data_IF_540759806667
#
_entry.id   IF_540759806667
#
_cell.length_a   1.000
_cell.length_b   1.000
_cell.length_c   1.000
_cell.angle_alpha   90.00
_cell.angle_beta   90.00
_cell.angle_gamma   90.00
#
_symmetry.space_group_name_H-M   'P 1'
#
loop_
_entity.id
_entity.type
_entity.pdbx_description
1 polymer ?
#
# COMPACT_ATOMS: atom_id res chain seq x y z
N UNK A 1 21.45 -21.66 -0.92
CA UNK A 1 21.02 -20.35 -0.13
C UNK A 1 20.23 -19.61 -1.20
N UNK A 2 19.04 -18.37 -1.31
CA UNK A 2 18.72 -18.06 -2.01
C UNK A 2 19.01 -16.47 -2.17
N UNK A 3 19.26 -15.74 -3.55
CA UNK A 3 19.50 -14.41 -3.66
C UNK A 3 18.71 -13.90 -2.50
N UNK A 4 19.22 -12.90 -2.14
CA UNK A 4 18.35 -11.91 -1.18
C UNK A 4 18.97 -10.41 -1.04
N UNK A 5 18.03 -9.46 -0.96
CA UNK A 5 18.06 -7.66 -0.78
C UNK A 5 17.53 -7.13 0.31
N UNK A 6 18.68 -6.99 1.25
CA UNK A 6 17.92 -6.34 2.26
C UNK A 6 16.77 -4.74 2.01
N UNK A 7 16.04 -4.56 2.85
CA UNK A 7 15.35 -2.90 2.29
C UNK A 7 16.46 -2.05 2.25
N UNK A 8 16.36 -1.34 1.46
CA UNK A 8 17.10 -0.49 1.43
C UNK A 8 18.78 -0.62 0.42
N UNK A 9 19.03 -2.07 0.53
CA UNK A 9 20.10 -2.27 -0.51
C UNK A 9 20.20 -2.85 -1.76
N UNK A 10 21.28 -2.87 -2.63
CA UNK A 10 21.46 -3.13 -3.56
C UNK A 10 21.74 -4.31 -4.19
N UNK A 11 21.10 -4.91 -5.47
CA UNK A 11 21.38 -6.16 -5.76
C UNK A 11 22.71 -5.69 -7.44
N UNK A 12 23.43 -6.57 -7.23
CA UNK A 12 24.10 -6.61 -8.74
C UNK A 12 24.45 -7.30 -9.43
N UNK A 13 23.78 -6.67 -10.59
CA UNK A 13 24.15 -8.22 -11.82
C UNK A 13 25.02 -7.03 -12.57
N UNK A 14 26.37 -8.24 -12.71
CA UNK A 14 27.63 -7.82 -13.18
C UNK A 14 28.53 -8.71 -14.36
N UNK A 15 28.77 -8.41 -15.22
CA UNK A 15 29.60 -9.18 -15.84
C UNK A 15 31.21 -9.66 -16.05
N UNK A 16 31.30 -10.88 -15.72
CA UNK A 16 32.39 -11.37 -14.54
C UNK A 16 34.09 -10.15 -15.73
N UNK A 17 33.85 -9.83 -17.07
CA UNK A 17 34.82 -9.21 -17.63
C UNK A 17 34.70 -7.80 -17.79
N UNK A 18 33.93 -7.08 -15.97
CA UNK A 18 33.60 -6.05 -15.59
C UNK A 18 34.86 -5.20 -15.49
N UNK A 19 34.68 -4.19 -15.34
CA UNK A 19 36.63 -3.23 -14.94
C UNK A 19 36.53 -3.78 -14.01
N UNK A 20 38.19 -3.91 -13.09
CA UNK A 20 38.64 -3.95 -11.44
C UNK A 20 37.98 -3.49 -10.48
N UNK A 21 37.72 -2.17 -10.71
CA UNK A 21 37.14 -1.05 -9.94
C UNK A 21 35.62 -1.86 -9.51
N UNK A 22 35.02 -2.13 -10.24
CA UNK A 22 33.69 -2.76 -9.90
C UNK A 22 33.72 -3.87 -9.49
N UNK A 23 34.54 -5.08 -9.56
CA UNK A 23 34.72 -6.11 -9.35
C UNK A 23 35.19 -6.21 -7.43
N UNK A 24 36.13 -5.17 -7.23
CA UNK A 24 35.88 -5.10 -5.94
C UNK A 24 35.27 -4.75 -5.15
N UNK A 25 34.29 -3.81 -6.06
CA UNK A 25 33.11 -3.12 -5.26
C UNK A 25 31.89 -3.53 -4.40
N UNK A 26 31.71 -4.78 -5.54
CA UNK A 26 30.50 -5.42 -5.33
C UNK A 26 30.49 -6.15 -3.58
N UNK A 27 29.28 -6.44 -3.40
CA UNK A 27 28.89 -6.07 -2.05
C UNK A 27 29.31 -7.56 -1.65
N UNK A 28 29.77 -7.15 -0.25
CA UNK A 28 30.61 -8.39 0.81
C UNK A 28 29.41 -9.78 0.51
N UNK A 29 28.48 -9.47 0.55
CA UNK A 29 27.32 -10.67 0.94
C UNK A 29 27.06 -11.46 -0.46
N UNK A 30 27.83 -12.65 -0.73
CA UNK A 30 26.96 -13.06 -2.35
C UNK A 30 25.91 -13.35 -2.90
N UNK A 31 24.76 -13.25 -1.66
CA UNK A 31 23.53 -13.09 -2.19
C UNK A 31 22.58 -11.79 -2.59
N UNK A 32 23.70 -10.41 -3.11
CA UNK A 32 23.49 -9.41 -2.50
C UNK A 32 24.00 -9.10 -4.41
N UNK A 33 24.94 -10.41 -5.07
CA UNK A 33 25.02 -9.96 -6.16
C UNK A 33 25.13 -11.39 -6.86
N UNK A 34 24.73 -11.18 -8.29
CA UNK A 34 25.17 -12.35 -9.78
C UNK A 34 25.80 -12.04 -10.64
N UNK A 35 26.72 -12.38 -11.01
CA UNK A 35 27.40 -12.73 -12.29
C UNK A 35 26.74 -13.10 -13.44
N UNK A 36 26.52 -12.58 -14.95
CA UNK A 36 25.85 -12.81 -15.83
C UNK A 36 27.06 -13.26 -17.09
N UNK A 37 27.02 -14.48 -17.55
CA UNK A 37 27.78 -14.37 -18.61
C UNK A 37 27.17 -14.28 -20.29
N UNK A 38 25.96 -14.74 -19.99
CA UNK A 38 25.54 -14.61 -21.68
C UNK A 38 24.63 -13.96 -21.89
N UNK A 39 24.56 -13.03 -21.13
CA UNK A 39 23.47 -11.68 -21.13
C UNK A 39 23.88 -10.39 -20.78
N UNK A 40 24.65 -10.24 -21.87
CA UNK A 40 25.90 -8.59 -21.60
C UNK A 40 26.10 -8.00 -23.34
N UNK A 41 25.93 -8.39 -23.99
CA UNK A 41 26.79 -7.80 -25.35
C UNK A 41 25.39 -6.54 -25.60
N UNK A 42 24.80 -6.12 -25.05
CA UNK A 42 24.18 -5.03 -25.09
C UNK A 42 23.05 -4.84 -25.80
N UNK A 43 22.49 -6.43 -26.54
CA UNK A 43 21.66 -6.28 -26.95
C UNK A 43 20.27 -7.55 -26.51
N UNK A 44 20.87 -7.93 -25.55
CA UNK A 44 19.81 -8.45 -24.02
C UNK A 44 18.66 -8.18 -23.22
N UNK A 45 17.30 -8.72 -22.87
CA UNK A 45 16.76 -8.43 -22.45
C UNK A 45 16.41 -8.52 -21.14
N UNK A 46 16.12 -7.84 -19.76
CA UNK A 46 16.46 -8.13 -18.36
C UNK A 46 14.91 -7.86 -18.17
N UNK A 47 14.17 -8.53 -17.08
CA UNK A 47 13.08 -7.87 -16.15
C UNK A 47 13.35 -8.17 -15.00
N UNK A 48 12.20 -7.39 -14.02
CA UNK A 48 12.40 -7.83 -12.67
C UNK A 48 10.87 -8.18 -12.87
N UNK A 49 10.65 -8.98 -12.42
CA UNK A 49 9.25 -10.25 -12.41
C UNK A 49 8.94 -10.53 -10.90
N UNK A 50 7.57 -10.27 -10.32
CA UNK A 50 7.02 -11.12 -9.73
C UNK A 50 6.22 -12.59 -9.94
N UNK A 51 6.99 -13.76 -9.35
CA UNK A 51 6.14 -14.67 -9.27
C UNK A 51 5.03 -15.12 -8.95
N UNK A 52 4.21 -15.75 -9.58
CA UNK A 52 2.84 -16.14 -9.21
C UNK A 52 2.71 -17.08 -8.16
N UNK A 53 2.19 -16.75 -6.67
CA UNK A 53 1.99 -17.82 -6.00
C UNK A 53 1.38 -19.43 -6.21
N UNK A 54 2.14 -20.24 -6.00
CA UNK A 54 1.67 -21.82 -6.07
C UNK A 54 1.76 -22.31 -7.36
N UNK A 55 2.23 -21.17 -8.62
CA UNK A 55 3.18 -21.60 -10.04
C UNK A 55 4.58 -21.69 -10.39
N UNK A 56 4.87 -22.66 -10.80
CA UNK A 56 6.91 -23.08 -10.89
C UNK A 56 7.09 -22.28 -11.69
N UNK A 57 7.96 -21.75 -11.75
CA UNK A 57 8.71 -20.61 -12.44
C UNK A 57 9.53 -21.29 -13.98
N UNK A 58 8.80 -22.02 -14.41
CA UNK A 58 9.25 -22.87 -15.75
C UNK A 58 8.16 -22.01 -16.86
N UNK A 59 8.96 -21.71 -17.56
CA UNK A 59 8.47 -21.09 -19.11
C UNK A 59 8.02 -21.69 -20.11
N UNK A 60 7.04 -22.67 -20.46
CA UNK A 60 7.07 -23.28 -21.54
C UNK A 60 6.30 -22.29 -22.46
N UNK A 61 6.58 -22.98 -23.95
CA UNK A 61 6.21 -22.30 -25.27
C UNK A 61 4.61 -22.12 -25.25
N UNK A 62 4.11 -20.67 -25.45
CA UNK A 62 2.39 -21.46 -26.26
C UNK A 62 1.91 -21.27 -24.06
N UNK A 63 2.45 -21.25 -23.55
CA UNK A 63 1.88 -20.94 -22.12
C UNK A 63 1.72 -19.25 -21.44
N UNK A 64 1.01 -18.87 -20.41
CA UNK A 64 0.80 -17.89 -19.89
C UNK A 64 2.39 -17.85 -18.95
N UNK A 65 2.97 -16.79 -18.88
CA UNK A 65 4.10 -16.41 -18.23
C UNK A 65 3.89 -16.42 -16.29
N UNK A 66 4.47 -17.45 -15.82
CA UNK A 66 4.36 -17.91 -14.36
C UNK A 66 4.66 -16.37 -13.50
N UNK A 67 4.82 -15.37 -13.65
CA UNK A 67 5.29 -14.13 -13.59
C UNK A 67 4.83 -13.04 -13.79
N UNK A 68 4.93 -11.77 -13.32
CA UNK A 68 4.18 -10.78 -13.69
C UNK A 68 5.24 -9.73 -13.70
N UNK A 69 5.37 -9.14 -14.93
CA UNK A 69 6.94 -8.21 -15.19
C UNK A 69 6.46 -6.41 -14.16
N UNK A 70 7.35 -6.30 -13.47
CA UNK A 70 7.35 -5.16 -12.45
C UNK A 70 8.06 -4.00 -13.51
N UNK A 71 9.43 -4.77 -13.55
CA UNK A 71 9.94 -3.34 -14.99
C UNK A 71 10.93 -3.87 -15.60
N UNK A 72 11.20 -3.51 -16.67
CA UNK A 72 12.08 -4.21 -17.98
C UNK A 72 13.02 -3.59 -18.54
N UNK A 73 14.16 -3.97 -19.06
CA UNK A 73 15.10 -3.50 -19.95
C UNK A 73 15.06 -4.12 -20.69
N UNK A 74 14.98 -3.77 -22.63
CA UNK A 74 15.21 -4.03 -23.72
C UNK A 74 13.67 -4.58 -24.14
N UNK A 75 14.05 -5.65 -25.09
CA UNK A 75 12.86 -6.36 -25.90
C UNK A 75 13.44 -8.09 -25.75
N UNK A 76 12.31 -8.40 -25.31
CA UNK A 76 12.38 -10.21 -25.35
C UNK A 76 11.68 -10.83 -26.46
N UNK A 77 12.47 -11.62 -27.15
CA UNK A 77 12.65 -11.96 -28.64
C UNK A 77 11.29 -12.77 -29.08
N UNK A 78 10.33 -12.75 -28.72
CA UNK A 78 8.93 -13.53 -29.29
C UNK A 78 8.35 -12.34 -29.96
N UNK A 79 8.82 -11.06 -30.20
CA UNK A 79 7.93 -10.26 -30.79
C UNK A 79 8.79 -9.72 -31.53
N UNK A 80 9.05 -9.66 -33.40
CA UNK A 80 9.69 -8.88 -34.26
C UNK A 80 11.30 -8.95 -34.38
N UNK A 81 11.23 -9.06 -35.80
CA UNK A 81 12.93 -9.54 -36.35
C UNK A 81 13.46 -8.16 -36.16
N UNK A 82 13.89 -7.51 -34.72
CA UNK A 82 14.77 -6.77 -34.02
C UNK A 82 15.47 -7.13 -33.10
N UNK A 83 16.15 -8.64 -33.68
CA UNK A 83 16.87 -9.14 -32.70
C UNK A 83 18.47 -9.09 -33.35
N UNK A 84 19.49 -8.71 -32.05
CA UNK A 84 20.87 -8.70 -32.62
C UNK A 84 21.74 -6.62 -32.20
N UNK A 85 20.95 -6.27 -32.35
CA UNK A 85 21.37 -5.36 -32.01
C UNK A 85 21.27 -4.23 -30.41
N UNK A 86 22.01 -3.72 -30.45
CA UNK A 86 22.50 -2.67 -29.49
C UNK A 86 21.24 -1.36 -29.18
N UNK A 87 19.83 -1.31 -28.10
CA UNK A 87 19.23 -0.52 -28.16
C UNK A 87 19.86 1.09 -27.96
N UNK A 88 19.00 1.80 -29.01
CA UNK A 88 19.29 3.10 -27.88
C UNK A 88 18.74 3.67 -27.21
N UNK A 89 18.91 4.55 -26.44
CA UNK A 89 18.35 4.67 -24.90
C UNK A 89 18.33 6.52 -24.58
N UNK A 90 17.74 7.27 -24.55
CA UNK A 90 17.46 8.77 -24.08
C UNK A 90 18.07 9.50 -25.79
N UNK A 91 17.94 8.84 -26.95
CA UNK A 91 18.42 9.65 -28.26
C UNK A 91 19.38 8.85 -28.34
N UNK A 92 19.96 8.68 -27.50
CA UNK A 92 21.99 7.73 -27.95
C UNK A 92 22.09 6.47 -28.81
N UNK A 93 22.23 6.40 -29.89
CA UNK A 93 22.83 5.26 -30.88
C UNK A 93 23.38 4.68 -29.91
N UNK A 94 22.17 3.44 -29.92
CA UNK A 94 23.16 1.68 -29.33
C UNK A 94 23.78 1.82 -27.59
N UNK A 95 22.73 3.08 -27.24
CA UNK A 95 23.61 2.77 -25.93
C UNK A 95 23.42 2.29 -24.54
N UNK A 96 22.61 0.97 -24.87
CA UNK A 96 22.71 -0.16 -24.15
C UNK A 96 23.74 -1.13 -24.52
N UNK A 97 24.58 -0.24 -25.21
CA UNK A 97 25.94 -1.28 -25.16
C UNK A 97 27.01 -0.23 -25.06
N UNK A 98 28.16 -0.46 -24.41
CA UNK A 98 29.57 0.52 -23.63
C UNK A 98 29.59 1.65 -22.96
N UNK A 99 28.38 1.10 -22.21
CA UNK A 99 27.64 2.82 -21.41
C UNK A 99 27.30 2.07 -20.47
N UNK A 100 27.37 3.40 -19.04
CA UNK A 100 26.30 2.67 -18.44
C UNK A 100 25.13 3.59 -18.26
N UNK A 101 24.37 2.69 -17.71
CA UNK A 101 22.67 3.14 -17.91
C UNK A 101 22.38 3.37 -16.34
N UNK A 102 22.05 4.79 -15.99
CA UNK A 102 21.12 4.40 -14.96
C UNK A 102 19.93 4.93 -14.43
N UNK A 103 18.98 4.67 -13.69
CA UNK A 103 17.37 5.23 -13.21
C UNK A 103 17.50 6.23 -13.16
N UNK A 104 16.71 7.21 -13.67
CA UNK A 104 16.64 8.57 -12.72
C UNK A 104 16.16 8.36 -11.33
N UNK A 105 16.52 9.31 -10.55
CA UNK A 105 16.20 8.74 -9.13
C UNK A 105 14.49 9.24 -9.06
N UNK A 106 13.94 9.95 -9.93
CA UNK A 106 12.41 10.57 -9.93
C UNK A 106 11.74 9.23 -10.30
N UNK A 107 12.01 8.06 -10.79
CA UNK A 107 11.40 7.10 -11.34
C UNK A 107 11.15 5.89 -10.18
N UNK A 108 10.18 5.99 -9.58
CA UNK A 108 9.44 5.65 -8.36
C UNK A 108 8.92 4.37 -7.93
N UNK A 109 8.61 4.13 -9.81
CA UNK A 109 7.74 2.71 -9.86
C UNK A 109 8.54 2.20 -11.25
N UNK A 110 8.42 0.68 -11.35
CA UNK A 110 8.87 -0.09 -12.06
C UNK A 110 8.11 0.42 -13.68
N UNK A 111 8.29 0.09 -15.06
CA UNK A 111 7.66 0.30 -16.35
C UNK A 111 7.91 -1.09 -16.91
N UNK A 112 7.17 -2.03 -17.28
CA UNK A 112 6.54 -3.14 -17.47
C UNK A 112 6.95 -3.27 -19.19
N UNK A 113 6.47 -2.47 -19.81
CA UNK A 113 6.67 -1.92 -21.60
C UNK A 113 7.76 -2.24 -21.80
N UNK A 114 8.17 -3.52 -22.79
CA UNK A 114 9.13 -3.61 -23.70
C UNK A 114 9.76 -2.46 -24.56
N UNK A 115 11.07 -2.08 -24.49
CA UNK A 115 11.75 -1.20 -25.25
C UNK A 115 11.00 -1.49 -26.65
N UNK A 116 10.19 -1.88 -27.32
CA UNK A 116 9.52 -1.54 -28.58
C UNK A 116 8.89 -0.36 -29.35
N UNK A 117 8.02 0.67 -28.50
CA UNK A 117 8.06 1.70 -28.67
C UNK A 117 8.36 2.66 -27.77
N UNK A 118 9.66 3.96 -28.23
CA UNK A 118 10.28 4.66 -27.66
C UNK A 118 9.61 6.13 -26.57
N UNK A 119 8.14 5.85 -27.34
CA UNK A 119 7.11 6.87 -26.92
C UNK A 119 6.36 5.99 -25.29
N UNK A 120 6.69 5.07 -25.22
CA UNK A 120 5.70 4.77 -23.97
C UNK A 120 6.32 4.07 -23.13
N UNK A 121 7.54 3.36 -23.44
CA UNK A 121 8.74 2.40 -22.59
C UNK A 121 9.64 3.29 -22.19
N UNK A 122 10.80 2.64 -20.98
CA UNK A 122 11.18 3.71 -20.22
C UNK A 122 12.43 4.22 -20.52
N UNK A 123 13.45 3.47 -22.29
CA UNK A 123 13.90 4.11 -23.47
C UNK A 123 14.03 5.51 -23.48
N UNK A 124 12.83 5.95 -23.66
CA UNK A 124 13.02 7.38 -24.51
C UNK A 124 13.71 7.90 -25.70
N UNK A 125 13.06 8.73 -26.07
CA UNK A 125 14.01 9.45 -27.75
C UNK A 125 14.55 10.63 -27.03
N UNK A 126 14.83 11.29 -25.99
CA UNK A 126 15.51 11.92 -25.31
C UNK A 126 16.13 12.23 -23.78
N UNK A 127 16.92 13.01 -23.29
CA UNK A 127 17.12 12.59 -22.38
C UNK A 127 15.65 13.48 -21.39
N UNK A 128 15.16 14.41 -21.66
CA UNK A 128 13.54 14.28 -21.10
C UNK A 128 12.50 13.48 -21.04
N UNK A 129 12.09 12.67 -21.99
CA UNK A 129 11.24 11.62 -22.08
C UNK A 129 11.71 10.46 -21.95
N UNK A 130 13.19 10.08 -21.57
CA UNK A 130 14.04 8.98 -20.59
C UNK A 130 13.61 8.43 -19.46
N UNK A 131 13.56 7.71 -18.97
CA UNK A 131 13.54 7.17 -17.31
C UNK A 131 15.29 7.41 -17.51
N UNK A 132 15.95 7.17 -18.05
CA UNK A 132 17.17 6.53 -17.90
C UNK A 132 18.62 8.02 -17.94
N UNK A 133 19.74 8.08 -17.31
CA UNK A 133 20.73 9.19 -17.23
C UNK A 133 21.89 7.96 -18.10
N UNK A 134 22.65 8.53 -19.15
CA UNK A 134 23.22 7.96 -20.36
C UNK A 134 24.87 8.24 -19.72
N UNK A 135 25.48 7.55 -19.25
CA UNK A 135 27.49 7.97 -18.67
C UNK A 135 27.99 7.10 -19.96
N UNK A 136 29.38 7.61 -19.39
CA UNK A 136 30.49 6.61 -20.08
C UNK A 136 30.59 5.56 -19.69
N UNK A 137 31.29 4.42 -20.31
CA UNK A 137 31.42 3.81 -20.00
C UNK A 137 31.98 3.61 -18.87
N UNK A 138 31.96 2.30 -18.27
CA UNK A 138 32.92 1.82 -16.79
C UNK A 138 32.97 3.42 -15.80
N UNK A 139 31.44 3.78 -15.71
CA UNK A 139 31.41 5.27 -14.96
C UNK A 139 31.16 4.84 -13.63
N UNK A 140 31.93 4.66 -12.68
CA UNK A 140 31.70 4.10 -11.24
C UNK A 140 30.98 5.69 -10.41
N UNK A 141 30.54 4.80 -9.06
CA UNK A 141 29.66 5.60 -8.39
C UNK A 141 30.10 6.52 -7.55
N UNK A 142 31.10 7.20 -7.63
CA UNK A 142 31.52 8.39 -6.69
C UNK A 142 31.57 9.61 -7.58
N UNK A 143 31.93 9.66 -9.48
CA UNK A 143 31.94 10.82 -10.22
C UNK A 143 31.21 11.22 -10.48
N UNK A 144 29.78 10.70 -10.87
CA UNK A 144 28.52 11.48 -11.45
C UNK A 144 27.20 10.71 -11.10
N UNK A 145 27.59 9.44 -10.22
CA UNK A 145 26.07 8.81 -9.93
C UNK A 145 25.52 9.05 -8.68
N UNK A 146 26.44 10.05 -7.52
CA UNK A 146 25.89 10.60 -6.40
C UNK A 146 25.17 9.02 -5.50
N UNK A 147 25.53 7.58 -5.08
CA UNK A 147 24.86 6.64 -4.69
C UNK A 147 26.27 5.45 -4.62
N UNK A 148 25.82 4.66 -3.86
CA UNK A 148 27.07 3.64 -3.58
C UNK A 148 26.49 2.45 -3.69
N UNK A 149 27.12 1.48 -3.93
CA UNK A 149 27.09 -0.52 -4.11
C UNK A 149 26.36 -0.98 -2.61
N UNK A 150 26.09 0.20 -1.87
CA UNK A 150 26.01 -0.25 -0.46
C UNK A 150 24.54 0.03 0.25
N UNK A 151 24.48 1.05 -0.55
CA UNK A 151 22.86 1.95 0.46
C UNK A 151 22.82 2.58 -1.17
N UNK A 152 21.45 2.59 -1.68
CA UNK A 152 20.75 3.69 -2.61
C UNK A 152 19.78 4.55 -1.35
N UNK A 153 20.05 5.87 -2.06
CA UNK A 153 19.72 7.58 -1.48
C UNK A 153 18.38 7.64 -2.93
N UNK A 154 17.10 7.87 -2.30
CA UNK A 154 15.99 7.89 -2.99
C UNK A 154 15.86 9.79 -2.89
N UNK A 155 16.08 10.11 -3.99
CA UNK A 155 15.64 11.89 -3.90
C UNK A 155 14.54 12.07 -4.57
N UNK A 156 13.76 12.66 -3.66
CA UNK A 156 13.62 12.78 -1.91
C UNK A 156 13.68 11.58 -1.56
N UNK A 157 14.14 11.73 -0.47
CA UNK A 157 14.78 10.84 0.73
C UNK A 157 13.03 10.01 0.90
N UNK A 158 13.45 8.90 0.91
CA UNK A 158 12.12 8.10 1.14
C UNK A 158 11.34 8.35 2.54
N UNK A 159 10.24 8.46 2.59
CA UNK A 159 9.43 9.18 3.86
C UNK A 159 9.96 7.94 5.41
N UNK A 160 10.59 8.49 5.93
CA UNK A 160 10.72 7.83 7.76
C UNK A 160 10.06 6.82 7.71
N UNK A 161 9.99 5.49 8.17
CA UNK A 161 9.34 4.25 8.20
C UNK A 161 8.77 4.86 9.65
N UNK A 162 7.22 4.61 9.43
CA UNK A 162 6.91 5.00 10.57
C UNK A 162 6.67 4.11 11.41
N UNK A 163 7.04 4.04 12.76
CA UNK A 163 6.86 2.98 14.54
C UNK A 163 5.96 1.86 14.23
N UNK A 164 6.22 0.75 13.77
CA UNK A 164 4.81 -0.22 13.87
C UNK A 164 4.28 0.53 15.24
N UNK A 165 2.92 0.20 15.04
CA UNK A 165 2.21 0.28 16.51
C UNK A 165 1.62 1.55 16.83
N UNK A 166 2.18 2.28 16.24
CA UNK A 166 2.10 4.15 16.17
C UNK A 166 0.87 4.40 15.73
N UNK A 167 -0.05 5.46 16.20
CA UNK A 167 -0.98 6.27 15.72
C UNK A 167 -1.07 6.19 13.98
N UNK A 168 0.39 7.06 13.54
CA UNK A 168 0.16 7.27 12.26
C UNK A 168 0.54 5.98 10.87
N UNK A 169 1.60 5.03 11.90
CA UNK A 169 1.39 3.81 11.28
C UNK A 169 -0.06 3.35 11.08
N UNK A 170 -0.56 3.14 11.66
CA UNK A 170 -2.11 2.63 11.69
C UNK A 170 -3.27 3.46 10.65
N UNK A 171 -3.21 4.85 10.84
CA UNK A 171 -3.74 5.63 9.51
C UNK A 171 -3.11 5.24 8.29
N UNK A 172 -2.19 5.29 7.96
CA UNK A 172 -1.68 5.26 7.10
C UNK A 172 -1.98 3.82 6.13
N UNK A 173 -1.89 2.58 7.23
CA UNK A 173 -2.22 1.37 7.03
C UNK A 173 -3.44 1.07 6.53
N UNK A 174 -4.50 1.62 7.74
CA UNK A 174 -5.88 1.61 7.33
C UNK A 174 -6.55 2.15 6.57
N UNK A 175 -6.18 3.86 5.62
CA UNK A 175 -6.44 4.13 4.51
C UNK A 175 -5.64 3.64 3.33
N UNK A 176 -5.06 2.62 3.73
CA UNK A 176 -3.95 2.52 2.14
C UNK A 176 -5.15 1.45 1.36
N UNK A 177 -6.09 0.56 1.82
CA UNK A 177 -7.13 -0.29 1.12
C UNK A 177 -8.22 -0.33 1.50
N UNK A 178 -9.51 -1.14 1.11
CA UNK A 178 -10.20 -1.01 2.19
C UNK A 178 -10.63 -2.07 3.41
N UNK A 179 -11.07 -1.31 4.13
CA UNK A 179 -11.06 -2.38 5.32
C UNK A 179 -12.46 -3.28 5.24
N UNK A 180 -12.51 -4.48 6.20
CA UNK A 180 -14.03 -5.24 6.10
C UNK A 180 -14.37 -4.74 7.80
N UNK A 181 -15.18 -4.43 8.43
CA UNK A 181 -15.70 -4.02 9.81
C UNK A 181 -16.76 -5.37 9.76
N UNK A 182 -17.04 -6.21 11.00
CA UNK A 182 -17.56 -6.70 11.22
C UNK A 182 -18.23 -6.66 12.89
N UNK A 183 -20.10 -7.47 13.20
CA UNK A 183 -20.21 -7.46 14.32
C UNK A 183 -20.44 -8.93 14.72
N UNK A 184 -19.53 -9.27 15.47
CA UNK A 184 -19.41 -10.55 15.86
C UNK A 184 -20.31 -10.82 17.49
N UNK A 185 -21.72 -11.55 17.64
CA UNK A 185 -22.53 -12.07 18.36
C UNK A 185 -21.86 -13.19 19.24
N UNK A 186 -22.35 -13.44 20.37
CA UNK A 186 -22.26 -14.56 21.11
C UNK A 186 -22.08 -14.37 22.30
N UNK A 187 -22.39 -15.64 23.37
CA UNK A 187 -21.58 -15.54 24.82
C UNK A 187 -20.07 -15.22 24.78
N UNK A 188 -19.92 -14.56 25.56
CA UNK A 188 -18.24 -14.24 25.78
C UNK A 188 -17.75 -13.55 24.16
N UNK A 189 -18.41 -13.30 23.40
CA UNK A 189 -17.84 -12.85 21.86
C UNK A 189 -16.65 -12.26 21.94
N UNK A 190 -16.48 -11.34 22.65
CA UNK A 190 -15.17 -10.57 23.10
C UNK A 190 -14.18 -10.91 23.37
N UNK A 191 -13.85 -11.48 24.73
CA UNK A 191 -13.30 -13.06 25.12
C UNK A 191 -12.37 -13.61 23.93
N UNK A 192 -13.29 -14.29 23.55
CA UNK A 192 -13.40 -15.06 22.29
C UNK A 192 -12.81 -14.89 20.96
N UNK A 193 -13.09 -13.62 20.66
CA UNK A 193 -12.18 -12.89 19.66
C UNK A 193 -10.68 -12.54 19.93
N UNK A 194 -10.96 -11.87 21.20
CA UNK A 194 -9.45 -11.25 21.53
C UNK A 194 -8.75 -12.59 21.80
N UNK A 195 -9.36 -13.32 22.09
CA UNK A 195 -8.33 -15.27 21.99
C UNK A 195 -8.17 -15.64 21.04
N UNK A 196 -8.59 -15.94 19.89
CA UNK A 196 -8.48 -16.12 18.90
C UNK A 196 -7.75 -15.21 18.04
N UNK A 197 -7.41 -14.00 17.98
CA UNK A 197 -6.54 -12.85 17.48
C UNK A 197 -5.32 -13.21 18.05
N UNK A 198 -4.96 -12.94 19.68
CA UNK A 198 -4.33 -13.10 20.60
C UNK A 198 -3.21 -11.94 20.41
N UNK A 199 -1.95 -12.02 20.46
CA UNK A 199 -0.92 -10.64 21.18
C UNK A 199 -1.24 -9.70 20.06
N UNK A 200 -0.96 -8.56 20.78
CA UNK A 200 -1.72 -7.49 19.53
C UNK A 200 -0.05 -7.25 18.43
N UNK A 201 0.72 -7.20 18.96
CA UNK A 201 2.50 -7.81 18.43
C UNK A 201 2.51 -9.34 18.16
N UNK A 202 2.36 -9.35 16.54
CA UNK A 202 2.72 -10.61 15.91
C UNK A 202 3.83 -11.84 16.74
N UNK A 203 5.00 -10.94 17.15
CA UNK A 203 6.38 -11.57 17.47
C UNK A 203 6.17 -12.16 18.74
N UNK A 204 4.86 -11.13 19.82
CA UNK A 204 5.08 -11.85 21.16
C UNK A 204 3.86 -13.51 20.70
N UNK A 205 3.25 -12.91 19.65
CA UNK A 205 1.87 -13.83 19.60
C UNK A 205 2.39 -15.40 19.22
N UNK A 206 3.62 -15.07 18.17
CA UNK A 206 4.43 -16.70 17.91
C UNK A 206 4.57 -17.16 19.30
N UNK A 207 5.40 -16.71 19.78
CA UNK A 207 5.77 -17.33 21.14
C UNK A 207 4.39 -17.56 21.96
N UNK A 208 3.83 -17.16 22.47
CA UNK A 208 2.82 -17.35 23.68
C UNK A 208 1.36 -17.78 23.20
N UNK A 209 1.22 -17.09 21.71
CA UNK A 209 -0.11 -18.17 21.11
C UNK A 209 0.31 -18.83 19.61
N UNK A 210 1.04 -19.64 18.90
CA UNK A 210 1.32 -19.96 18.16
C UNK A 210 0.64 -20.48 16.93
N UNK A 211 -0.73 -20.51 17.35
CA UNK A 211 -2.00 -20.81 16.62
C UNK A 211 -2.70 -20.39 16.28
N UNK A 212 -2.75 -18.89 17.41
CA UNK A 212 -3.73 -17.69 17.23
C UNK A 212 -3.36 -16.92 15.26
N UNK A 213 -4.53 -16.25 15.45
CA UNK A 213 -4.47 -15.52 13.97
C UNK A 213 -3.07 -14.91 13.51
N UNK A 214 -3.01 -13.60 14.59
CA UNK A 214 -1.54 -12.70 14.72
C UNK A 214 -0.72 -13.73 14.65
N UNK A 215 -0.10 -14.63 14.93
CA UNK A 215 1.26 -15.41 15.00
C UNK A 215 0.94 -16.23 13.37
N UNK A 216 0.24 -16.50 12.80
CA UNK A 216 0.01 -16.86 12.03
C UNK A 216 0.13 -16.35 10.38
N UNK A 217 -0.57 -15.13 10.72
CA UNK A 217 -0.61 -14.11 9.64
C UNK A 217 -0.30 -12.57 9.36
N UNK A 218 0.04 -12.06 11.23
CA UNK A 218 0.74 -11.16 11.29
C UNK A 218 1.99 -10.85 11.04
N UNK A 219 2.50 -9.53 10.54
CA UNK A 219 3.49 -8.92 10.12
C UNK A 219 4.11 -8.09 11.39
N UNK A 220 3.83 -7.67 12.02
CA UNK A 220 3.91 -6.44 12.56
C UNK A 220 3.06 -5.75 13.83
N UNK A 221 2.90 -4.86 14.23
CA UNK A 221 2.24 -4.86 15.39
C UNK A 221 0.82 -3.56 14.48
N UNK A 222 1.39 -2.92 13.32
CA UNK A 222 0.28 -2.45 13.14
C UNK A 222 -0.37 -3.26 11.84
N UNK A 223 0.30 -3.96 10.99
CA UNK A 223 0.01 -5.07 10.17
C UNK A 223 -0.42 -6.94 10.89
N UNK A 224 -1.19 -6.25 11.68
CA UNK A 224 -1.65 -7.78 12.43
C UNK A 224 -3.46 -8.13 12.53
N UNK A 225 -3.36 -8.47 11.49
CA UNK A 225 -4.31 -8.97 10.85
C UNK A 225 -6.21 -8.82 11.33
N UNK A 226 -6.25 -8.27 12.49
CA UNK A 226 -7.22 -7.42 12.53
C UNK A 226 -7.76 -6.72 14.17
N UNK A 227 -8.60 -6.15 14.37
CA UNK A 227 -9.08 -4.93 15.43
C UNK A 227 -10.24 -6.21 16.23
N UNK A 228 -9.96 -5.81 17.65
CA UNK A 228 -11.23 -6.56 18.45
C UNK A 228 -10.88 -5.40 19.61
N UNK A 229 -12.42 -5.12 19.93
CA UNK A 229 -12.86 -4.64 21.34
C UNK A 229 -12.48 -4.73 22.43
N UNK A 230 -11.61 -3.74 23.11
CA UNK A 230 -10.88 -3.99 24.52
C UNK A 230 -12.02 -4.67 25.62
N UNK A 231 -13.41 -4.16 25.18
CA UNK A 231 -14.85 -4.47 26.52
C UNK A 231 -15.75 -4.01 26.01
N UNK A 232 -16.72 -4.81 26.95
CA UNK A 232 -18.46 -4.19 26.46
C UNK A 232 -18.83 -2.64 26.03
N UNK A 233 -17.94 -1.41 26.75
CA UNK A 233 -18.38 -0.45 26.03
C UNK A 233 -17.79 -0.11 25.37
N UNK A 234 -16.58 -0.41 24.77
CA UNK A 234 -15.75 0.14 24.07
C UNK A 234 -16.36 -0.84 22.50
N UNK A 235 -16.94 -2.19 22.57
CA UNK A 235 -17.40 -2.69 21.42
C UNK A 235 -19.07 -1.97 21.48
N UNK A 236 -19.35 -1.36 22.41
CA UNK A 236 -20.91 -0.84 22.27
C UNK A 236 -20.59 0.71 21.16
N UNK A 237 -19.18 1.25 21.76
CA UNK A 237 -19.23 2.78 21.27
C UNK A 237 -18.40 2.54 19.70
N UNK A 238 -17.72 1.50 19.30
CA UNK A 238 -17.28 0.81 17.81
C UNK A 238 -19.09 0.45 17.17
N UNK A 239 -19.42 -0.56 17.66
CA UNK A 239 -20.61 -0.86 16.95
C UNK A 239 -21.25 0.27 16.29
N UNK A 240 -21.79 1.19 17.36
CA UNK A 240 -22.96 2.38 17.20
C UNK A 240 -22.17 3.51 16.23
N UNK A 241 -20.81 3.53 16.34
CA UNK A 241 -20.02 4.42 15.33
C UNK A 241 -20.23 3.62 14.02
N UNK A 242 -19.68 2.35 13.42
CA UNK A 242 -19.88 2.17 12.07
C UNK A 242 -21.39 1.69 11.87
N UNK A 243 -22.16 1.05 12.35
CA UNK A 243 -23.19 0.85 12.08
C UNK A 243 -24.65 1.53 13.13
N UNK A 244 -24.82 2.56 13.13
CA UNK A 244 -25.60 3.20 13.87
C UNK A 244 -27.46 3.57 13.83
N UNK A 245 -27.51 2.31 13.13
CA UNK A 245 -28.74 1.76 12.71
C UNK A 245 -29.56 0.76 13.63
N UNK A 246 -28.41 -0.57 14.06
CA UNK A 246 -28.09 -1.76 14.73
C UNK A 246 -28.89 -0.83 15.85
N UNK A 247 -29.99 -2.11 16.29
CA UNK A 247 -30.38 -2.46 17.51
C UNK A 247 -29.83 -3.26 18.78
N UNK A 248 -28.62 -2.20 19.39
CA UNK A 248 -27.45 -3.51 20.00
C UNK A 248 -28.13 -1.92 21.47
N UNK A 249 -28.95 -0.93 21.35
CA UNK A 249 -29.08 -0.29 22.73
C UNK A 249 -29.60 -1.15 23.58
N UNK A 250 -29.26 -1.01 24.83
CA UNK A 250 -29.89 -2.07 26.14
C UNK A 250 -30.99 -1.02 26.01
N UNK A 251 -32.14 -1.87 26.16
CA UNK A 251 -33.58 -1.06 26.87
C UNK A 251 -33.03 0.14 27.88
N UNK A 252 -33.34 1.13 27.36
CA UNK A 252 -33.34 2.48 28.17
C UNK A 252 -34.17 1.96 29.92
N UNK A 253 -32.92 1.82 31.37
CA UNK A 253 -34.45 2.11 32.44
C UNK A 253 -34.96 3.58 32.11
N UNK A 254 -35.91 3.17 33.02
CA UNK A 254 -37.11 4.43 33.19
C UNK A 254 -36.56 5.51 33.60
N UNK A 255 -35.35 6.04 34.91
CA UNK A 255 -34.79 7.43 34.79
C UNK A 255 -34.28 7.25 33.21
N UNK A 256 -33.44 6.44 32.65
CA UNK A 256 -32.50 6.76 31.49
C UNK A 256 -33.68 7.56 30.12
N UNK A 257 -34.64 6.95 30.31
CA UNK A 257 -35.61 7.57 29.42
C UNK A 257 -36.43 8.25 29.71
N UNK A 258 -36.88 8.86 30.73
CA UNK A 258 -37.31 10.04 31.53
C UNK A 258 -36.12 11.37 31.24
N UNK A 259 -35.11 10.45 31.46
CA UNK A 259 -33.62 11.69 31.25
C UNK A 259 -33.54 12.23 30.17
N UNK A 260 -33.59 11.49 29.18
CA UNK A 260 -33.68 11.52 27.59
C UNK A 260 -34.77 12.08 26.82
N UNK A 261 -36.39 12.39 27.69
CA UNK A 261 -37.17 13.22 27.25
C UNK A 261 -37.01 14.22 27.49
N UNK A 262 -36.75 14.58 28.42
CA UNK A 262 -36.84 15.94 29.46
C UNK A 262 -35.41 16.78 28.73
N UNK A 263 -34.08 16.15 28.47
CA UNK A 263 -32.85 17.28 27.94
C UNK A 263 -32.89 16.97 26.21
N UNK A 264 -33.52 16.25 26.16
CA UNK A 264 -33.18 16.07 24.55
C UNK A 264 -34.65 16.45 23.32
N UNK A 265 -35.78 15.50 23.89
CA UNK A 265 -36.96 16.18 23.33
C UNK A 265 -37.93 17.14 23.92
N UNK A 266 -37.88 17.97 25.21
CA UNK A 266 -38.75 18.53 25.71
C UNK A 266 -38.59 20.07 25.31
N UNK A 267 -37.25 20.29 25.33
CA UNK A 267 -37.25 21.90 24.94
C UNK A 267 -37.86 21.78 23.44
N UNK A 268 -37.53 21.30 22.41
CA UNK A 268 -38.04 21.81 21.06
C UNK A 268 -39.10 21.15 20.72
N UNK A 269 -40.05 20.30 21.36
CA UNK A 269 -41.26 19.59 21.21
C UNK A 269 -41.97 20.30 21.87
N UNK A 270 -41.65 21.31 22.98
CA UNK A 270 -42.56 22.36 23.57
C UNK A 270 -42.42 23.49 22.95
N UNK A 271 -41.75 23.88 22.19
CA UNK A 271 -41.49 25.03 21.43
C UNK A 271 -42.67 24.90 20.31
N UNK A 272 -42.43 23.55 19.74
CA UNK A 272 -43.38 23.29 18.64
C UNK A 272 -44.77 23.49 18.63
N UNK A 273 -45.23 22.31 19.96
CA UNK A 273 -46.48 22.51 20.42
C UNK A 273 -46.99 24.12 20.49
N UNK A 274 -46.29 25.32 21.33
CA UNK A 274 -46.62 26.21 21.57
C UNK A 274 -47.07 27.10 20.15
N UNK A 275 -46.10 27.16 19.40
CA UNK A 275 -46.38 27.75 18.08
C UNK A 275 -47.15 26.96 17.36
N UNK A 276 -47.68 25.89 17.10
CA UNK A 276 -48.95 25.30 16.53
C UNK A 276 -49.91 25.69 16.98
N UNK A 277 -50.37 25.82 18.68
CA UNK A 277 -51.37 26.42 19.07
C UNK A 277 -51.86 27.81 18.49
N UNK A 278 -50.59 28.52 18.69
CA UNK A 278 -50.88 30.20 17.99
C UNK A 278 -51.09 29.68 16.50
N UNK A 279 -50.98 29.16 15.67
CA UNK A 279 -50.68 29.18 14.46
C UNK A 279 -51.90 28.22 13.53
N UNK A 280 -52.59 27.46 14.35
CA UNK A 280 -53.64 26.73 13.95
C UNK A 280 -54.16 26.11 13.25
N UNK A 281 -53.35 25.52 11.96
CA UNK A 281 -52.55 24.89 11.06
C UNK A 281 -53.88 23.91 10.40
N UNK A 282 -54.32 24.12 9.19
CA UNK A 282 -55.44 22.70 9.04
C UNK A 282 -55.51 21.61 9.41
N UNK A 283 -53.66 20.94 8.87
CA UNK A 283 -53.14 19.59 9.67
C UNK A 283 -51.87 19.56 10.23
N UNK A 284 -52.23 19.64 11.94
CA UNK A 284 -51.04 19.91 12.82
C UNK A 284 -50.22 18.48 12.93
N UNK A 285 -50.58 17.68 12.84
CA UNK A 285 -49.52 16.82 12.33
C UNK A 285 -48.58 16.74 11.83
N UNK A 286 -48.65 17.26 10.00
CA UNK A 286 -47.57 17.68 9.32
C UNK A 286 -46.91 18.73 9.58
N UNK A 287 -47.62 19.87 10.04
CA UNK A 287 -47.26 20.88 10.37
C UNK A 287 -46.15 21.48 11.16
N UNK A 288 -46.17 19.99 12.47
CA UNK A 288 -45.69 19.85 13.46
C UNK A 288 -44.29 19.31 12.97
N UNK A 289 -44.92 18.38 12.62
CA UNK A 289 -43.12 17.40 11.58
C UNK A 289 -42.40 18.37 10.93
N UNK A 290 -42.84 19.17 10.02
CA UNK A 290 -42.19 20.14 9.14
C UNK A 290 -41.77 21.16 10.21
N UNK A 291 -42.12 21.81 11.26
CA UNK A 291 -41.54 22.93 11.90
C UNK A 291 -39.88 22.30 12.89
N UNK A 292 -40.73 20.77 13.09
CA UNK A 292 -39.71 19.87 14.13
C UNK A 292 -38.52 19.89 13.25
N UNK A 293 -38.67 19.33 11.76
CA UNK A 293 -37.33 19.25 10.81
C UNK A 293 -36.72 20.32 10.71
N UNK A 294 -37.09 22.00 10.85
CA UNK A 294 -36.70 22.68 10.46
C UNK A 294 -36.63 23.56 11.51
N UNK A 295 -36.87 23.13 13.05
CA UNK A 295 -36.29 23.89 14.30
C UNK A 295 -35.06 22.85 15.05
N UNK A 296 -34.77 21.63 14.34
CA UNK A 296 -33.96 20.72 15.07
C UNK A 296 -32.50 21.45 15.07
N UNK A 297 -32.38 21.45 16.80
CA UNK A 297 -31.30 21.59 17.17
C UNK A 297 -29.89 21.12 16.73
N UNK A 298 -29.52 19.46 16.55
CA UNK A 298 -29.05 18.72 16.24
C UNK A 298 -28.18 18.75 14.68
N UNK A 299 -28.94 19.34 13.31
CA UNK A 299 -29.02 19.77 12.16
C UNK A 299 -28.13 20.96 12.14
N UNK A 300 -27.19 21.45 10.59
CA UNK A 300 -26.58 22.32 10.59
C UNK A 300 -27.63 23.72 10.06
N UNK A 301 -27.70 24.34 10.84
CA UNK A 301 -29.03 25.81 10.12
C UNK A 301 -27.97 26.15 8.55
N UNK A 302 -28.80 25.43 7.64
CA UNK A 302 -28.82 26.00 5.99
C UNK A 302 -29.09 27.16 6.50
N UNK A 303 -28.37 28.07 5.87
CA UNK A 303 -28.57 29.50 5.48
C UNK A 303 -28.69 29.34 3.93
N UNK A 304 -29.92 29.47 3.88
CA UNK A 304 -30.14 29.69 2.02
C UNK A 304 -29.78 31.46 1.82
#
# INVERSE_FOLDING_TARGET
>A
RGKMVPAGGVFVLYHPQCSDVIRTALPPDDRCSQPQTELSNGNDAMALVKLIPGVQPVVNEGASLPYNVIDCMGVFAVEVGKCGKPWPVAGVVAASKDKTLVRKSTVIAGNPVAWDCPFESSQGTNAASSEWVILKKDTTFDDALKWSLSSWEASPPRAAALLPGSFEASIAHLTSSPSMVLVLSGQGAIAKWNALLGPVDPTIAKVRCPGCLRARFGMDATRNVGFGSSNAAAAFQEIKFFFPKSLIDPVPSGKQAKDYVTEAITPTLTAGLVELCRTKPANPVQWLAAWLASNNPNSPITMD
#
